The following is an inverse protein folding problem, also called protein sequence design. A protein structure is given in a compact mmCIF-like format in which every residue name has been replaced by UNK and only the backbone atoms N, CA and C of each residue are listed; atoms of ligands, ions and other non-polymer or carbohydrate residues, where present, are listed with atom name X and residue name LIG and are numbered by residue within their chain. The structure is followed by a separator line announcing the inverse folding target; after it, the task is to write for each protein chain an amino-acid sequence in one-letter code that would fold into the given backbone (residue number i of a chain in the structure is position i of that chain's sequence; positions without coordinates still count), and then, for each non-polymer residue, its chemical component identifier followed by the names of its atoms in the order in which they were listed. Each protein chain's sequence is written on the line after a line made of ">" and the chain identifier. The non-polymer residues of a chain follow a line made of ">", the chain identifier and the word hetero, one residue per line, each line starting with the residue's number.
data_IF_199965653825
#
_entry.id   IF_199965653825
#
_cell.length_a   1.000
_cell.length_b   1.000
_cell.length_c   1.000
_cell.angle_alpha   90.00
_cell.angle_beta   90.00
_cell.angle_gamma   90.00
#
_symmetry.space_group_name_H-M   'P 1'
#
loop_
_entity.id
_entity.type
_entity.pdbx_description
1 polymer ?
#
# COMPACT_ATOMS: atom_id res chain seq x y z
N UNK A 1 53.30 8.21 33.03
CA UNK A 1 52.38 9.29 32.99
C UNK A 1 51.97 9.07 31.37
N UNK A 2 52.11 8.41 30.74
CA UNK A 2 52.01 8.44 29.01
C UNK A 2 51.44 7.17 29.14
N UNK A 3 51.72 5.99 29.56
CA UNK A 3 50.75 4.90 29.65
C UNK A 3 49.31 4.73 30.52
N UNK A 4 49.52 5.71 31.26
CA UNK A 4 48.05 6.00 31.70
C UNK A 4 47.22 6.42 31.01
N UNK A 5 47.89 7.67 29.88
CA UNK A 5 47.04 8.17 28.90
C UNK A 5 46.60 7.62 27.50
N UNK A 6 47.24 6.50 27.24
CA UNK A 6 47.06 5.57 26.09
C UNK A 6 45.92 4.55 26.61
N UNK A 7 45.74 4.28 27.50
CA UNK A 7 44.94 3.20 28.20
C UNK A 7 43.68 3.82 28.23
N UNK A 8 43.51 5.31 28.50
CA UNK A 8 42.36 6.27 28.89
C UNK A 8 41.86 6.41 27.56
N UNK A 9 42.51 6.90 26.50
CA UNK A 9 42.51 7.06 25.01
C UNK A 9 41.74 5.65 24.23
N UNK A 10 42.34 4.61 24.48
CA UNK A 10 41.56 3.19 23.97
C UNK A 10 40.29 2.74 24.75
N UNK A 11 40.22 3.17 26.38
CA UNK A 11 39.23 3.06 27.18
C UNK A 11 37.51 3.94 26.33
N UNK A 12 37.95 5.20 25.97
CA UNK A 12 37.08 6.20 25.76
C UNK A 12 36.23 5.67 24.01
N UNK A 13 37.92 5.60 23.33
CA UNK A 13 37.25 5.31 22.37
C UNK A 13 36.32 4.05 21.69
N UNK A 14 36.73 2.84 22.59
CA UNK A 14 35.83 1.79 22.87
C UNK A 14 34.81 1.48 23.41
N UNK A 15 34.62 3.13 24.06
CA UNK A 15 32.97 2.87 24.46
C UNK A 15 32.44 3.90 23.72
N UNK A 16 33.14 4.96 22.86
CA UNK A 16 32.21 5.93 21.61
C UNK A 16 31.66 4.88 20.16
N UNK A 17 32.51 3.76 20.39
CA UNK A 17 32.42 2.75 19.34
C UNK A 17 31.11 1.75 19.68
N UNK A 18 30.68 1.23 20.86
CA UNK A 18 29.99 0.80 21.53
C UNK A 18 28.61 1.31 21.34
N UNK A 19 28.50 2.61 21.45
CA UNK A 19 26.78 3.61 21.86
C UNK A 19 26.87 4.36 20.10
N UNK A 20 28.01 3.85 19.04
CA UNK A 20 26.86 3.82 17.41
C UNK A 20 26.07 3.01 17.51
N UNK A 21 26.28 1.76 17.57
CA UNK A 21 25.20 0.61 17.56
C UNK A 21 24.23 0.22 18.23
N UNK A 22 23.75 1.26 18.84
CA UNK A 22 22.32 1.35 19.57
C UNK A 22 21.64 2.58 18.80
N UNK A 23 21.69 2.68 17.35
CA UNK A 23 20.32 3.18 16.72
C UNK A 23 19.76 1.91 16.39
N UNK A 24 18.28 2.71 16.70
CA UNK A 24 16.94 1.69 15.79
C UNK A 24 16.84 2.00 14.97
N UNK A 25 17.15 1.15 14.23
CA UNK A 25 16.98 0.77 12.78
C UNK A 25 15.38 1.22 12.73
N UNK A 26 14.80 1.95 13.03
CA UNK A 26 13.20 2.23 12.59
C UNK A 26 13.07 1.44 11.14
N UNK A 27 12.35 -0.04 11.70
CA UNK A 27 11.80 -1.11 10.05
C UNK A 27 10.78 0.33 9.90
N UNK A 28 11.65 0.07 8.44
CA UNK A 28 10.39 1.06 7.44
C UNK A 28 9.40 0.63 7.50
N UNK A 29 8.14 0.40 7.63
CA UNK A 29 7.28 -0.16 7.79
C UNK A 29 7.01 -0.22 6.57
N UNK A 30 6.90 -1.40 6.52
CA UNK A 30 6.64 -2.24 4.94
C UNK A 30 5.15 -1.46 4.26
N UNK A 31 5.61 -0.84 3.05
CA UNK A 31 4.36 -0.46 2.09
C UNK A 31 3.69 -1.20 2.11
N UNK A 32 2.00 -1.21 2.81
CA UNK A 32 0.87 -2.27 2.84
C UNK A 32 0.35 -1.87 1.46
N UNK A 33 -0.52 -2.91 0.86
CA UNK A 33 -1.75 -2.64 0.48
C UNK A 33 -2.84 -1.41 0.81
N UNK A 34 -3.66 -0.73 -0.33
CA UNK A 34 -4.39 0.15 0.13
C UNK A 34 -6.04 -0.26 -0.44
N UNK A 35 -6.86 0.20 -0.25
CA UNK A 35 -8.01 0.71 -0.73
C UNK A 35 -8.81 1.84 -0.66
N UNK A 36 -9.19 1.87 -1.76
CA UNK A 36 -9.78 3.48 -1.47
C UNK A 36 -11.19 3.21 -2.41
N UNK A 37 -12.54 3.77 -1.49
CA UNK A 37 -13.84 3.52 -2.49
C UNK A 37 -13.98 5.28 -3.27
N UNK A 38 -14.15 5.10 -4.48
CA UNK A 38 -14.62 6.63 -5.48
C UNK A 38 -15.56 6.18 -6.27
N UNK A 39 -16.41 7.16 -6.12
CA UNK A 39 -17.58 7.16 -7.45
C UNK A 39 -17.24 8.55 -8.40
N UNK A 40 -17.46 7.35 -9.75
CA UNK A 40 -16.99 8.00 -10.97
C UNK A 40 -18.55 8.48 -11.72
N UNK A 41 -18.59 9.38 -12.11
CA UNK A 41 -19.96 10.11 -12.65
C UNK A 41 -19.56 9.94 -14.41
N UNK A 42 -20.56 9.00 -14.61
CA UNK A 42 -20.62 8.89 -16.25
C UNK A 42 -21.04 10.45 -16.70
N UNK A 43 -20.25 10.84 -17.87
CA UNK A 43 -20.33 11.64 -18.90
C UNK A 43 -21.46 11.60 -19.88
N UNK A 44 -21.73 10.29 -20.05
CA UNK A 44 -22.51 10.19 -20.85
C UNK A 44 -24.19 10.32 -20.32
N UNK A 45 -24.72 9.99 -19.09
CA UNK A 45 -26.13 10.17 -18.69
C UNK A 45 -25.90 10.74 -17.26
N UNK A 46 -24.60 11.42 -16.35
CA UNK A 46 -24.95 11.93 -15.29
C UNK A 46 -24.89 10.29 -13.98
N UNK A 47 -24.76 9.32 -14.38
CA UNK A 47 -24.75 8.25 -13.58
C UNK A 47 -23.96 7.87 -12.31
N UNK A 48 -24.01 7.83 -11.50
CA UNK A 48 -22.81 7.77 -10.81
C UNK A 48 -22.68 6.43 -10.39
N UNK A 49 -21.12 5.89 -10.47
CA UNK A 49 -20.37 4.57 -10.68
C UNK A 49 -19.52 4.74 -9.63
N UNK A 50 -19.70 3.31 -8.35
CA UNK A 50 -19.08 3.36 -6.86
C UNK A 50 -17.88 1.95 -7.68
N UNK A 51 -16.49 2.24 -7.14
CA UNK A 51 -15.83 1.52 -7.49
C UNK A 51 -14.89 1.32 -6.32
N UNK A 52 -14.06 0.40 -5.94
CA UNK A 52 -12.72 0.15 -5.21
C UNK A 52 -11.63 0.52 -5.96
N UNK A 53 -11.06 1.17 -5.13
CA UNK A 53 -9.43 1.56 -6.06
C UNK A 53 -8.35 0.86 -5.08
N UNK A 54 -8.24 -0.48 -5.48
CA UNK A 54 -6.80 -0.83 -4.41
C UNK A 54 -5.84 -1.02 -5.37
N UNK A 55 -4.53 -0.26 -4.80
CA UNK A 55 -3.28 -0.03 -4.81
C UNK A 55 -1.73 -1.23 -4.50
N UNK A 56 -1.25 -2.02 -4.99
CA UNK A 56 -0.42 -2.65 -4.45
C UNK A 56 0.82 -1.42 -3.81
N UNK A 57 1.41 -2.07 -2.46
CA UNK A 57 2.76 -1.31 -2.04
C UNK A 57 3.72 -0.99 -2.59
N UNK A 58 4.11 -1.77 -3.65
CA UNK A 58 4.90 -1.53 -5.23
C UNK A 58 5.12 -0.27 -5.84
N UNK A 59 3.52 -0.20 -6.23
CA UNK A 59 3.15 0.81 -7.02
C UNK A 59 3.54 2.47 -6.61
N UNK A 60 3.74 3.23 -7.22
CA UNK A 60 4.36 4.37 -7.22
C UNK A 60 4.22 5.73 -8.47
N UNK A 61 4.21 6.73 -8.21
CA UNK A 61 4.05 7.72 -9.22
C UNK A 61 5.49 7.49 -10.33
N UNK A 62 6.51 7.62 -9.92
CA UNK A 62 7.47 6.80 -11.13
C UNK A 62 7.42 5.80 -11.34
N UNK A 63 6.59 4.42 -10.64
CA UNK A 63 6.48 3.05 -11.14
C UNK A 63 5.29 2.79 -10.91
N UNK A 64 4.23 3.13 -12.30
CA UNK A 64 2.91 2.30 -11.78
C UNK A 64 2.55 1.14 -12.15
N UNK A 65 1.46 0.60 -11.59
CA UNK A 65 1.32 -0.63 -11.74
C UNK A 65 0.17 -1.29 -12.61
N UNK A 66 0.32 -2.07 -13.48
CA UNK A 66 -0.63 -2.52 -14.44
C UNK A 66 -2.42 -2.68 -13.58
N UNK A 67 -3.29 -2.92 -14.30
CA UNK A 67 -4.36 -2.42 -13.41
C UNK A 67 -5.88 -3.41 -14.05
N UNK A 68 -6.09 -4.44 -13.24
CA UNK A 68 -7.11 -5.21 -13.42
C UNK A 68 -8.52 -4.58 -13.54
N UNK A 69 -9.74 -4.18 -14.29
CA UNK A 69 -10.57 -4.24 -14.10
C UNK A 69 -11.80 -5.55 -13.24
N UNK A 70 -12.24 -5.43 -12.35
CA UNK A 70 -12.83 -6.39 -11.33
C UNK A 70 -14.38 -6.50 -11.67
N UNK A 71 -15.31 -7.21 -12.09
CA UNK A 71 -16.79 -7.07 -11.65
C UNK A 71 -17.14 -8.05 -11.16
N UNK A 72 -18.16 -7.78 -10.18
CA UNK A 72 -19.02 -9.34 -9.55
C UNK A 72 -19.69 -9.80 -10.29
N UNK A 73 -20.00 -11.26 -9.52
CA UNK A 73 -20.90 -12.16 -10.46
C UNK A 73 -21.78 -11.82 -10.47
N UNK A 74 -23.56 -12.67 -11.01
CA UNK A 74 -24.33 -12.21 -11.45
C UNK A 74 -25.43 -11.51 -10.19
N UNK A 75 -25.74 -10.26 -10.23
CA UNK A 75 -26.37 -9.53 -9.49
C UNK A 75 -26.05 -9.70 -8.26
N UNK A 76 -24.26 -9.51 -7.98
CA UNK A 76 -23.32 -9.70 -6.75
C UNK A 76 -23.01 -7.62 -6.81
N UNK A 77 -22.19 -7.53 -5.99
CA UNK A 77 -21.91 -6.12 -5.36
C UNK A 77 -20.28 -6.32 -5.62
N UNK A 78 -19.31 -4.71 -5.74
CA UNK A 78 -18.07 -5.21 -5.72
C UNK A 78 -17.29 -5.32 -4.20
N UNK A 79 -16.17 -6.30 -4.69
CA UNK A 79 -15.11 -6.44 -3.73
C UNK A 79 -14.52 -5.28 -3.23
N UNK A 80 -15.11 -4.58 -1.70
CA UNK A 80 -14.61 -3.63 -0.98
C UNK A 80 -13.40 -3.52 -0.24
N UNK A 81 -12.82 -4.81 0.09
CA UNK A 81 -12.20 -5.11 1.21
C UNK A 81 -11.21 -5.65 0.52
N UNK A 82 -9.66 -5.71 0.86
CA UNK A 82 -8.88 -6.39 0.63
C UNK A 82 -8.27 -7.85 1.12
N UNK A 83 -9.07 -9.18 0.48
CA UNK A 83 -8.60 -10.23 0.86
C UNK A 83 -8.57 -11.09 -0.89
N UNK A 84 -8.70 -12.69 -0.02
CA UNK A 84 -9.30 -13.54 -1.88
C UNK A 84 -8.41 -12.94 -2.90
N UNK A 85 -9.15 -12.93 -3.99
CA UNK A 85 -8.61 -12.60 -4.91
C UNK A 85 -7.69 -11.32 -5.18
N UNK A 86 -8.53 -10.26 -4.68
CA UNK A 86 -7.86 -9.49 -4.54
C UNK A 86 -6.39 -9.11 -4.06
N UNK A 87 -6.29 -9.18 -2.89
CA UNK A 87 -5.05 -9.75 -2.43
C UNK A 87 -3.82 -10.96 -3.20
N UNK A 88 -4.36 -11.42 -3.48
CA UNK A 88 -3.62 -12.37 -4.49
C UNK A 88 -2.73 -11.52 -5.97
N UNK A 89 -3.85 -10.74 -6.36
CA UNK A 89 -3.76 -9.51 -7.51
C UNK A 89 -2.37 -8.52 -7.07
N UNK A 90 -2.99 -7.91 -5.63
CA UNK A 90 -2.13 -6.86 -5.58
C UNK A 90 -0.77 -7.68 -5.51
N UNK A 91 -0.48 -8.77 -4.39
CA UNK A 91 0.88 -9.42 -4.20
C UNK A 91 1.54 -9.44 -5.29
N UNK A 92 0.75 -10.12 -6.89
CA UNK A 92 1.66 -9.94 -7.94
C UNK A 92 2.22 -8.87 -8.69
N UNK A 93 1.52 -7.23 -7.55
CA UNK A 93 1.76 -6.36 -8.17
C UNK A 93 0.52 -5.80 -9.39
N UNK A 94 -0.30 -6.28 -9.37
CA UNK A 94 -1.60 -5.31 -9.83
C UNK A 94 -2.26 -4.65 -9.02
N UNK A 95 -2.66 -3.47 -10.00
CA UNK A 95 -3.51 -2.32 -9.12
C UNK A 95 -5.06 -3.16 -9.35
N UNK A 96 -5.91 -3.28 -8.58
CA UNK A 96 -7.67 -3.60 -8.74
C UNK A 96 -8.64 -2.61 -8.67
N UNK A 97 -9.51 -2.28 -9.97
CA UNK A 97 -10.25 -1.65 -9.61
C UNK A 97 -11.89 -2.54 -9.81
N UNK A 98 -12.43 -2.77 -8.65
CA UNK A 98 -13.60 -3.58 -7.89
C UNK A 98 -14.82 -2.50 -8.61
N UNK A 99 -15.95 -3.17 -9.49
CA UNK A 99 -16.69 -2.03 -9.94
C UNK A 99 -18.23 -2.94 -9.31
N UNK A 100 -18.93 -1.58 -8.85
CA UNK A 100 -20.35 -2.13 -8.86
C UNK A 100 -21.22 -1.88 -10.32
N UNK A 101 -21.25 -2.70 -11.33
CA UNK A 101 -22.19 -2.24 -12.69
C UNK A 101 -23.47 -1.55 -11.97
N UNK A 102 -23.50 -0.63 -13.53
CA UNK A 102 -24.44 -0.12 -13.31
C UNK A 102 -26.06 -0.89 -12.79
N UNK A 103 -26.88 -0.34 -12.07
CA UNK A 103 -28.14 -0.82 -11.16
C UNK A 103 -27.55 -1.80 -10.01
N UNK A 104 -26.34 -1.46 -9.68
CA UNK A 104 -25.49 -2.93 -8.95
C UNK A 104 -25.52 -2.16 -7.72
N UNK A 105 -25.34 -2.43 -6.54
CA UNK A 105 -24.86 -2.23 -5.27
C UNK A 105 -24.99 -0.82 -5.02
N UNK A 106 -23.82 0.29 -4.79
CA UNK A 106 -23.90 1.01 -4.35
C UNK A 106 -23.63 2.19 -6.13
N UNK A 107 -23.75 1.84 -6.84
CA UNK A 107 -24.27 2.43 -8.23
C UNK A 107 -25.46 2.58 -8.24
N UNK A 108 -25.69 3.88 -9.06
CA UNK A 108 -27.07 4.41 -9.81
C UNK A 108 -27.44 3.49 -11.13
N UNK A 109 -28.47 4.31 -11.31
CA UNK A 109 -29.11 3.42 -13.40
C UNK A 109 -29.67 2.17 -13.03
N UNK A 110 -29.82 1.82 -14.20
CA UNK A 110 -30.54 0.32 -14.27
C UNK A 110 -30.00 -0.49 -15.47
#
# INVERSE_FOLDING_TARGET
>A
MEDLMRKSVAFVAAIALAAALLTPVSAMAAAEHSAEDVVVVSDADGTEIAITVFRPATASKSSPAPVILHSHGWGGSRTAAIGGEIEAFLNAGFGVVSIDQRGHGASGGQ
#
